data_IF_427281135829
#
_entry.id   IF_427281135829
#
_cell.length_a   1.000
_cell.length_b   1.000
_cell.length_c   1.000
_cell.angle_alpha   90.00
_cell.angle_beta   90.00
_cell.angle_gamma   90.00
#
_symmetry.space_group_name_H-M   'P 1'
#
loop_
_entity.id
_entity.type
_entity.pdbx_description
1 polymer ?
#
# COMPACT_ATOMS: atom_id res chain seq x y z
N UNK A 1 -2.87 -2.29 18.86
CA UNK A 1 -3.91 -2.49 18.54
C UNK A 1 -4.76 -3.96 19.60
N UNK A 2 -6.15 -4.24 19.06
CA UNK A 2 -7.49 -4.94 19.52
C UNK A 2 -7.29 -6.32 19.32
N UNK A 3 -6.11 -6.40 18.99
CA UNK A 3 -6.04 -8.26 18.36
C UNK A 3 -4.85 -9.08 17.92
N UNK A 4 -4.77 -9.90 18.52
CA UNK A 4 -3.50 -10.45 18.81
C UNK A 4 -2.42 -10.69 17.08
N UNK A 5 -1.31 -10.39 17.05
CA UNK A 5 -0.19 -10.82 15.97
C UNK A 5 -0.90 -12.03 15.17
N UNK A 6 -1.33 -11.59 14.11
CA UNK A 6 -1.60 -12.48 12.73
C UNK A 6 -0.34 -12.77 12.36
N UNK A 7 -0.61 -14.10 11.85
CA UNK A 7 0.93 -15.09 11.15
C UNK A 7 0.93 -14.55 9.44
N UNK A 8 2.29 -13.74 9.13
CA UNK A 8 2.51 -13.16 8.19
C UNK A 8 2.24 -14.11 7.44
N UNK A 9 2.43 -15.61 7.53
CA UNK A 9 2.24 -16.33 5.81
C UNK A 9 0.69 -16.29 5.85
N UNK A 10 -0.16 -15.73 6.73
CA UNK A 10 -1.25 -15.10 5.57
C UNK A 10 -1.17 -14.67 4.34
N UNK A 11 -0.50 -13.55 4.98
CA UNK A 11 -0.20 -12.45 3.69
C UNK A 11 0.71 -12.72 2.79
N UNK A 12 1.48 -13.42 2.78
CA UNK A 12 2.51 -14.34 1.70
C UNK A 12 1.26 -14.80 0.80
N UNK A 13 0.59 -16.07 1.67
CA UNK A 13 -0.60 -16.80 0.75
C UNK A 13 -1.77 -15.91 0.34
N UNK A 14 -2.41 -14.73 0.73
CA UNK A 14 -2.94 -13.96 0.36
C UNK A 14 -2.75 -13.13 -1.05
N UNK A 15 -0.95 -12.63 -1.20
CA UNK A 15 -0.51 -12.15 -2.33
C UNK A 15 0.33 -13.11 -3.15
N UNK A 16 0.28 -14.49 -2.68
CA UNK A 16 0.16 -15.89 -3.69
C UNK A 16 -0.89 -15.97 -4.76
N UNK A 17 -1.92 -15.58 -4.20
CA UNK A 17 -3.12 -16.02 -4.45
C UNK A 17 -3.78 -14.71 -5.56
N UNK A 18 -3.23 -13.74 -5.39
CA UNK A 18 -3.72 -12.52 -5.87
C UNK A 18 -2.88 -12.30 -7.25
N UNK A 19 -1.37 -13.00 -7.14
CA UNK A 19 -0.60 -12.81 -8.21
C UNK A 19 -0.55 -13.68 -9.07
N UNK A 20 -1.29 -14.74 -8.98
CA UNK A 20 -1.80 -16.04 -9.55
C UNK A 20 -3.05 -15.63 -10.43
N UNK A 21 -3.82 -14.32 -10.03
CA UNK A 21 -4.83 -13.67 -11.22
C UNK A 21 -4.71 -12.28 -12.06
N UNK A 22 -3.26 -12.23 -11.75
CA UNK A 22 -2.64 -11.26 -12.50
C UNK A 22 -2.42 -11.64 -13.96
N UNK A 23 -2.22 -10.42 -14.82
CA UNK A 23 -1.75 -10.62 -15.91
C UNK A 23 -0.50 -10.21 -15.87
N UNK A 24 0.56 -11.54 -16.86
CA UNK A 24 1.86 -11.55 -17.24
C UNK A 24 2.40 -9.81 -17.48
N UNK A 25 3.57 -9.60 -16.83
CA UNK A 25 4.28 -8.29 -17.15
C UNK A 25 3.59 -7.31 -16.48
N UNK A 26 2.55 -7.23 -15.21
CA UNK A 26 1.65 -6.75 -14.43
C UNK A 26 1.96 -6.02 -12.94
N UNK A 27 1.80 -4.58 -12.40
CA UNK A 27 1.61 -4.29 -11.51
C UNK A 27 1.17 -3.83 -10.62
N UNK A 28 0.58 -4.37 -9.23
CA UNK A 28 -0.29 -4.31 -8.86
C UNK A 28 -0.29 -2.61 -7.55
N UNK A 29 -0.95 -1.90 -7.12
CA UNK A 29 -0.44 -0.47 -6.11
C UNK A 29 -1.64 -0.58 -5.07
N UNK A 30 -1.29 -0.98 -4.03
CA UNK A 30 -2.33 -0.61 -2.99
C UNK A 30 -2.59 0.35 -2.11
N UNK A 31 -2.94 1.15 -1.89
CA UNK A 31 -2.33 2.30 -0.94
C UNK A 31 -3.58 1.99 0.83
N UNK A 32 -2.78 2.65 1.64
CA UNK A 32 -3.53 2.13 2.95
C UNK A 32 -4.80 3.62 2.55
N UNK A 33 -5.98 3.87 3.67
CA UNK A 33 -6.60 4.85 3.51
C UNK A 33 -6.27 6.21 4.24
N UNK A 34 -6.65 7.46 3.96
CA UNK A 34 -6.30 8.48 4.32
C UNK A 34 -6.40 8.30 5.75
N UNK A 35 -6.27 9.47 6.61
CA UNK A 35 -7.07 9.56 7.97
C UNK A 35 -8.46 10.55 7.54
N UNK A 36 -9.31 10.23 7.60
CA UNK A 36 -10.00 11.07 7.43
C UNK A 36 -11.05 12.44 8.64
N UNK A 37 -10.46 13.90 8.14
CA UNK A 37 -10.98 14.69 9.29
C UNK A 37 -12.18 14.71 9.81
N UNK A 38 -12.55 14.92 10.96
CA UNK A 38 -13.81 14.72 11.91
C UNK A 38 -13.95 16.33 11.57
N UNK A 39 -13.39 16.92 12.54
CA UNK A 39 -13.50 18.49 12.83
C UNK A 39 -12.19 19.12 13.05
N UNK A 40 -12.05 20.22 13.06
CA UNK A 40 -10.64 20.86 13.00
C UNK A 40 -9.48 20.27 12.75
N UNK A 41 -8.78 20.21 13.35
CA UNK A 41 -7.17 19.06 13.23
C UNK A 41 -7.36 18.12 13.49
N UNK A 42 -8.56 17.34 14.38
CA UNK A 42 -9.36 16.48 14.60
C UNK A 42 -9.77 15.02 13.32
N UNK A 43 -8.90 13.72 13.67
CA UNK A 43 -9.66 12.74 12.87
C UNK A 43 -10.64 11.72 12.94
N UNK A 44 -11.30 11.17 12.15
CA UNK A 44 -12.13 10.09 12.46
C UNK A 44 -10.99 8.86 13.52
N UNK A 45 -11.77 7.96 13.64
CA UNK A 45 -11.02 6.66 14.56
C UNK A 45 -10.07 6.04 12.96
N UNK A 46 -9.54 5.78 12.82
CA UNK A 46 -8.47 4.95 11.91
C UNK A 46 -9.43 3.77 11.20
N UNK A 47 -9.65 3.91 10.16
CA UNK A 47 -10.04 2.22 9.01
C UNK A 47 -9.01 1.83 8.21
N UNK A 48 -8.09 0.80 8.51
CA UNK A 48 -7.56 0.46 6.97
C UNK A 48 -7.96 0.34 5.85
N UNK A 49 -7.64 0.38 4.74
CA UNK A 49 -8.09 0.06 3.36
C UNK A 49 -8.13 -1.33 3.52
N UNK A 50 -8.73 -2.28 3.35
CA UNK A 50 -9.51 -4.04 3.68
C UNK A 50 -8.43 -4.54 2.71
N UNK A 51 -8.26 -4.25 1.24
CA UNK A 51 -7.52 -4.62 0.12
C UNK A 51 -6.25 -5.01 0.42
N UNK A 52 -5.34 -3.33 0.96
CA UNK A 52 -3.83 -3.25 1.59
C UNK A 52 -3.82 -4.19 2.52
N UNK A 53 -4.89 -4.34 4.21
CA UNK A 53 -5.06 -5.30 5.02
C UNK A 53 -4.95 -6.40 5.05
N UNK A 54 -5.85 -7.03 3.89
CA UNK A 54 -5.60 -8.05 3.42
C UNK A 54 -4.63 -9.02 2.40
N UNK A 55 -4.12 -8.35 2.12
CA UNK A 55 -2.22 -8.86 1.66
C UNK A 55 -1.29 -8.67 2.23
N UNK A 56 -1.05 -7.78 3.00
CA UNK A 56 -0.30 -7.02 4.17
C UNK A 56 0.10 -7.15 4.97
N UNK A 57 -1.18 -6.97 6.22
CA UNK A 57 -1.51 -7.23 7.60
C UNK A 57 -0.48 -5.56 7.95
N UNK A 58 -0.32 -4.90 7.51
CA UNK A 58 0.01 -3.30 7.41
C UNK A 58 -1.50 -2.23 7.78
N UNK A 59 -1.71 -2.15 9.04
CA UNK A 59 -2.55 -1.46 10.00
C UNK A 59 -2.42 0.11 10.05
N UNK A 60 -1.38 0.81 9.72
CA UNK A 60 -0.98 2.06 9.80
C UNK A 60 -1.33 2.79 8.23
N UNK A 61 -1.42 4.86 8.19
CA UNK A 61 -1.66 5.12 7.46
C UNK A 61 -0.71 5.29 6.83
N UNK A 62 -0.55 5.83 5.86
CA UNK A 62 0.99 6.35 4.82
C UNK A 62 1.77 5.03 4.33
N UNK A 63 0.78 4.09 4.33
CA UNK A 63 1.82 2.76 3.82
C UNK A 63 1.26 1.99 2.54
N UNK A 64 2.18 1.75 1.83
CA UNK A 64 1.69 1.70 0.16
C UNK A 64 2.35 -0.29 0.28
N UNK A 65 1.64 -0.85 -0.64
CA UNK A 65 2.11 -2.40 -0.78
C UNK A 65 1.86 -2.18 -2.87
N UNK A 66 3.14 -2.98 -2.98
CA UNK A 66 3.47 -3.01 -4.36
C UNK A 66 3.48 -4.19 -4.86
N UNK A 67 2.78 -5.40 -5.81
CA UNK A 67 3.35 -6.44 -6.35
C UNK A 67 3.46 -6.34 -7.85
N UNK A 68 4.39 -6.95 -7.89
CA UNK A 68 5.13 -7.26 -9.47
C UNK A 68 5.72 -8.68 -9.54
N UNK A 69 4.70 -9.79 -9.60
CA UNK A 69 4.92 -11.07 -9.69
C UNK A 69 6.13 -11.71 -10.65
N UNK A 70 6.13 -10.82 -12.04
CA UNK A 70 6.96 -11.34 -13.10
C UNK A 70 8.23 -10.13 -13.25
N UNK A 71 8.83 -9.14 -11.70
CA UNK A 71 9.46 -8.69 -12.19
C UNK A 71 10.83 -8.97 -12.18
N UNK A 72 11.90 -8.77 -13.14
CA UNK A 72 13.10 -9.17 -13.89
C UNK A 72 14.07 -9.08 -12.38
N UNK A 73 13.74 -8.65 -11.26
CA UNK A 73 14.53 -8.30 -10.12
C UNK A 73 13.52 -8.55 -9.21
N UNK A 74 14.02 -10.16 -8.88
CA UNK A 74 13.79 -10.78 -7.86
C UNK A 74 13.04 -9.62 -6.42
N UNK A 75 13.87 -9.16 -6.00
CA UNK A 75 14.09 -8.07 -5.02
C UNK A 75 12.87 -7.37 -4.96
N UNK A 76 11.97 -6.87 -6.45
CA UNK A 76 11.06 -6.10 -6.56
C UNK A 76 9.55 -6.65 -6.64
N UNK A 77 9.30 -8.10 -6.54
CA UNK A 77 8.42 -9.12 -6.59
C UNK A 77 6.99 -8.80 -5.30
N UNK A 78 7.41 -7.90 -4.45
CA UNK A 78 7.22 -7.38 -3.51
C UNK A 78 7.70 -5.99 -3.13
N UNK A 79 7.27 -5.24 -2.37
CA UNK A 79 7.60 -3.90 -2.15
C UNK A 79 6.69 -3.65 -1.79
N UNK A 80 6.99 -2.88 0.10
CA UNK A 80 6.20 -1.97 0.77
C UNK A 80 7.07 -0.62 1.18
N UNK A 81 6.28 0.52 0.88
CA UNK A 81 6.81 1.78 1.32
C UNK A 81 5.85 2.38 2.82
N UNK A 82 6.89 2.79 3.79
CA UNK A 82 6.36 3.05 5.23
C UNK A 82 6.52 4.89 5.19
N UNK A 83 6.02 5.30 6.26
CA UNK A 83 6.04 6.90 6.24
C UNK A 83 7.74 6.45 7.31
N UNK A 84 8.53 7.45 7.46
CA UNK A 84 9.80 7.53 8.30
C UNK A 84 9.02 7.90 9.62
N UNK A 85 9.79 7.02 10.57
CA UNK A 85 9.31 7.81 11.79
C UNK A 85 10.49 8.72 12.86
N UNK A 86 10.28 9.51 13.42
CA UNK A 86 11.28 9.90 14.41
C UNK A 86 10.72 10.30 15.80
N UNK A 87 11.58 10.79 16.71
CA UNK A 87 11.03 10.96 17.96
C UNK A 87 9.90 11.94 18.25
N UNK A 88 10.20 12.86 17.59
CA UNK A 88 8.97 14.03 17.64
C UNK A 88 7.40 13.49 16.85
N UNK A 89 7.63 13.01 15.53
CA UNK A 89 6.24 11.90 15.20
C UNK A 89 5.93 10.97 15.78
N UNK A 90 7.08 10.40 16.57
CA UNK A 90 6.33 9.25 17.82
C UNK A 90 5.46 9.69 18.82
N UNK A 91 5.80 10.56 19.24
CA UNK A 91 4.97 11.55 20.58
C UNK A 91 3.74 11.72 20.33
N UNK A 92 3.67 12.49 19.11
CA UNK A 92 2.56 13.12 18.65
C UNK A 92 1.58 12.63 17.93
N UNK A 93 2.41 11.42 17.13
CA UNK A 93 1.32 10.37 16.27
C UNK A 93 1.69 9.03 16.63
N UNK A 94 2.15 8.87 17.61
CA UNK A 94 2.47 7.50 18.15
C UNK A 94 3.12 6.77 17.42
N UNK A 95 3.37 5.51 17.29
CA UNK A 95 4.43 4.69 17.07
C UNK A 95 4.00 4.06 15.13
N UNK A 96 5.18 4.53 14.67
CA UNK A 96 5.34 4.25 13.32
C UNK A 96 5.93 3.25 12.96
N UNK A 97 5.67 2.02 11.99
CA UNK A 97 6.49 1.10 11.76
C UNK A 97 7.74 1.14 11.34
N UNK A 98 8.83 0.85 11.79
CA UNK A 98 10.14 0.67 11.31
C UNK A 98 10.01 -0.57 10.23
N UNK A 99 11.63 -0.41 9.39
CA UNK A 99 11.39 -1.65 8.27
C UNK A 99 11.19 -2.77 8.68
N UNK A 100 12.06 -3.00 10.12
CA UNK A 100 11.90 -4.19 10.75
C UNK A 100 10.72 -4.75 10.94
N UNK A 101 9.81 -3.93 11.27
CA UNK A 101 8.57 -4.26 11.79
C UNK A 101 7.70 -4.50 11.01
N UNK A 102 7.96 -3.99 10.10
CA UNK A 102 6.61 -3.93 8.45
C UNK A 102 7.18 -5.39 7.59
N UNK A 103 8.32 -5.86 7.69
CA UNK A 103 8.84 -6.98 7.48
C UNK A 103 8.34 -8.13 8.45
N UNK A 104 8.31 -7.93 9.60
CA UNK A 104 7.51 -9.20 10.55
C UNK A 104 6.23 -8.74 10.54
N UNK A 105 5.65 -8.09 10.29
CA UNK A 105 4.06 -8.03 10.10
C UNK A 105 3.68 -8.67 8.67
N UNK A 106 4.28 -7.86 7.40
CA UNK A 106 3.39 -8.50 6.26
C UNK A 106 4.35 -9.62 5.78
N UNK A 107 5.59 -9.85 5.87
CA UNK A 107 6.44 -11.43 5.31
C UNK A 107 6.97 -10.54 4.20
N UNK A 108 7.38 -9.22 3.39
CA UNK A 108 7.43 -8.16 2.95
C UNK A 108 8.85 -8.08 2.81
N UNK A 109 9.93 -8.73 2.62
CA UNK A 109 11.41 -8.14 2.24
C UNK A 109 11.97 -7.12 1.61
N UNK A 110 11.45 -6.30 1.10
CA UNK A 110 11.77 -5.14 0.36
C UNK A 110 10.53 -4.16 1.32
N UNK A 111 11.09 -3.43 2.03
CA UNK A 111 10.63 -2.17 2.45
C UNK A 111 11.52 -0.37 2.13
N UNK A 112 10.60 0.11 1.84
CA UNK A 112 11.23 1.43 1.26
C UNK A 112 10.53 2.33 2.39
N UNK A 113 11.46 3.50 2.78
CA UNK A 113 10.78 4.76 3.53
C UNK A 113 9.74 5.42 1.61
N UNK A 114 8.55 6.05 2.53
CA UNK A 114 7.67 7.12 1.25
C UNK A 114 8.12 7.63 1.07
N UNK A 115 9.44 8.68 1.57
CA UNK A 115 10.17 9.72 0.46
C UNK A 115 10.93 9.06 -0.50
N UNK A 116 11.32 7.85 -0.60
CA UNK A 116 11.59 6.81 -1.62
C UNK A 116 10.41 6.49 -2.44
N UNK A 117 9.20 6.73 -2.43
CA UNK A 117 8.42 6.02 -3.60
C UNK A 117 8.23 6.52 -4.92
N UNK A 118 8.36 7.98 -5.50
CA UNK A 118 8.08 8.09 -6.41
C UNK A 118 9.46 7.68 -7.16
N UNK A 119 10.92 7.64 -6.77
CA UNK A 119 11.82 7.01 -7.58
C UNK A 119 11.43 5.72 -7.54
N UNK A 120 11.37 4.71 -6.67
CA UNK A 120 11.24 3.29 -6.97
C UNK A 120 10.08 2.82 -7.78
N UNK A 121 9.03 3.38 -7.76
CA UNK A 121 7.87 3.15 -8.46
C UNK A 121 8.11 3.46 -10.00
N UNK A 122 8.59 4.77 -10.30
CA UNK A 122 9.20 5.00 -11.52
C UNK A 122 9.84 3.73 -12.00
N UNK A 123 10.66 3.15 -11.75
CA UNK A 123 11.52 2.43 -12.10
C UNK A 123 10.71 1.19 -12.25
N UNK A 124 9.72 0.90 -11.70
CA UNK A 124 8.80 -0.70 -11.66
C UNK A 124 7.81 -0.58 -12.73
N UNK A 125 7.27 0.64 -12.36
CA UNK A 125 6.32 1.17 -13.69
C UNK A 125 6.92 0.63 -15.30
N UNK A 126 8.06 1.42 -15.17
CA UNK A 126 9.09 1.25 -16.83
C UNK A 126 9.14 -0.25 -16.88
N UNK A 127 9.32 -1.39 -16.32
CA UNK A 127 9.22 -2.30 -16.38
C UNK A 127 8.32 -3.00 -16.34
N UNK A 128 6.79 -2.64 -16.24
CA UNK A 128 5.70 -3.08 -16.35
C UNK A 128 4.78 -2.68 -17.89
N UNK A 129 4.26 -3.59 -18.03
CA UNK A 129 3.67 -3.72 -19.92
C UNK A 129 2.16 -2.97 -19.00
N UNK A 130 1.75 -3.58 -17.65
CA UNK A 130 0.54 -2.91 -17.07
C UNK A 130 0.30 -2.81 -15.88
N UNK A 131 -0.75 -1.74 -15.00
CA UNK A 131 -0.81 -1.23 -13.84
C UNK A 131 -2.06 -1.61 -13.75
N UNK A 132 -2.46 -2.44 -12.66
CA UNK A 132 -3.38 -2.71 -11.87
C UNK A 132 -3.87 -1.23 -10.61
N UNK A 133 -5.28 -1.03 -10.81
CA UNK A 133 -5.70 0.33 -9.85
C UNK A 133 -7.07 -0.42 -8.83
N UNK A 134 -7.10 -0.25 -7.90
CA UNK A 134 -7.88 -0.64 -6.79
C UNK A 134 -9.27 0.09 -6.94
N UNK A 135 -9.78 0.50 -7.90
CA UNK A 135 -11.03 1.47 -8.22
C UNK A 135 -12.73 0.85 -7.70
N UNK A 136 -13.37 1.71 -7.02
CA UNK A 136 -14.63 0.73 -7.02
C UNK A 136 -15.24 0.50 -7.80
N UNK A 137 -16.30 -0.65 -8.17
CA UNK A 137 -16.21 -1.46 -9.90
C UNK A 137 -18.11 -1.32 -9.93
N UNK A 138 -18.53 -0.75 -8.75
CA UNK A 138 -19.94 -0.34 -8.55
C UNK A 138 -20.18 1.07 -9.68
N UNK A 139 -20.85 0.92 -10.65
CA UNK A 139 -21.29 1.88 -11.55
C UNK A 139 -22.38 2.67 -11.27
N UNK A 140 -23.01 2.33 -10.02
CA UNK A 140 -23.98 3.53 -9.64
C UNK A 140 -23.24 4.00 -8.45
N UNK A 141 -22.27 3.56 -7.81
CA UNK A 141 -21.73 4.40 -6.80
C UNK A 141 -20.78 5.38 -6.88
N UNK A 142 -21.52 6.81 -7.35
CA UNK A 142 -20.56 7.80 -7.13
C UNK A 142 -20.19 8.89 -6.12
N UNK A 143 -18.91 8.65 -5.52
CA UNK A 143 -18.86 9.26 -4.26
C UNK A 143 -18.07 10.64 -4.26
N UNK A 144 -18.72 11.62 -3.70
CA UNK A 144 -17.93 13.47 -3.83
C UNK A 144 -17.16 12.62 -3.50
N UNK A 145 -16.37 12.67 -2.68
CA UNK A 145 -14.97 12.01 -2.11
C UNK A 145 -14.21 10.94 -2.46
N UNK A 146 -13.26 11.45 -3.04
CA UNK A 146 -12.16 10.59 -4.00
C UNK A 146 -11.74 9.60 -2.61
N UNK A 147 -11.34 8.31 -3.44
CA UNK A 147 -10.40 7.63 -2.21
C UNK A 147 -9.05 7.44 -2.89
N UNK A 148 -8.23 7.28 -1.99
CA UNK A 148 -6.65 7.23 -2.16
C UNK A 148 -6.13 6.61 -3.47
N UNK A 149 -6.91 5.56 -3.79
CA UNK A 149 -6.29 4.73 -4.73
C UNK A 149 -6.69 5.24 -6.01
N UNK A 150 -8.21 6.14 -6.55
CA UNK A 150 -8.70 6.79 -7.07
C UNK A 150 -8.07 7.78 -7.46
N UNK A 151 -7.60 8.51 -6.37
CA UNK A 151 -6.49 9.82 -6.73
C UNK A 151 -4.84 9.66 -7.29
N UNK A 152 -4.72 8.42 -7.29
CA UNK A 152 -3.21 7.68 -7.63
C UNK A 152 -3.62 7.24 -8.83
N UNK A 153 -4.76 6.67 -9.18
CA UNK A 153 -5.18 6.13 -10.81
C UNK A 153 -4.79 7.49 -11.82
N UNK A 154 -5.59 8.23 -11.15
CA UNK A 154 -5.72 9.62 -12.39
C UNK A 154 -3.93 10.41 -12.08
N UNK A 155 -3.38 10.18 -11.22
CA UNK A 155 -1.96 10.58 -10.95
C UNK A 155 -1.36 9.73 -12.13
N UNK A 156 -1.02 8.51 -12.06
CA UNK A 156 -0.61 7.61 -12.61
C UNK A 156 -1.05 7.90 -14.10
N UNK A 157 -1.94 7.97 -14.17
CA UNK A 157 -2.32 8.06 -16.13
C UNK A 157 -1.98 9.61 -16.78
N UNK A 158 -2.15 10.62 -15.74
CA UNK A 158 -1.11 11.69 -16.15
C UNK A 158 0.21 11.62 -16.32
N UNK A 159 0.08 10.68 -15.34
CA UNK A 159 2.23 10.59 -15.74
C UNK A 159 2.59 9.99 -16.47
N UNK A 160 1.83 8.39 -16.62
CA UNK A 160 2.52 7.56 -17.67
C UNK A 160 1.07 7.54 -18.74
N UNK A 161 1.07 8.48 -19.82
CA UNK A 161 -0.17 7.98 -20.84
C UNK A 161 0.22 7.00 -21.87
#
# INVERSE_FOLDING_TARGET
MRYDPIDPQLFVQNRRRFAREMKPDSIAIFHSNDQMPRNGDQFFEYRQNSNLFYLSGLDQPEVIVVLFPDCIKDAFREVAFIKRSNEKISIWEGYKYTKEDARKVSGIDKVYFLDEMETVLHELILLAKRVYLNVPENDRFQPEVESRDARLGRQLMAKYP
#
